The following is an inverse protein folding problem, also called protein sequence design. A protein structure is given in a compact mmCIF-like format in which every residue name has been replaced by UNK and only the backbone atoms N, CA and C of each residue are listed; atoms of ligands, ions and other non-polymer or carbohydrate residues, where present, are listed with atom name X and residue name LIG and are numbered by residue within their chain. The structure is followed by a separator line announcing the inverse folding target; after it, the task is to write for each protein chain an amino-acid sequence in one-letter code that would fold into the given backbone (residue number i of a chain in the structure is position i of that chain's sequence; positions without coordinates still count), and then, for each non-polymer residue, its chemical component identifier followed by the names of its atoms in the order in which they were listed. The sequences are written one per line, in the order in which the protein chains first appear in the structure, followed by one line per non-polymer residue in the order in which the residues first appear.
data_IF_031329989574
#
_entry.id   IF_031329989574
#
_cell.length_a   1.000
_cell.length_b   1.000
_cell.length_c   1.000
_cell.angle_alpha   90.00
_cell.angle_beta   90.00
_cell.angle_gamma   90.00
#
_symmetry.space_group_name_H-M   'P 1'
#
loop_
_entity.id
_entity.type
_entity.pdbx_description
1 polymer ?
#
# COMPACT_ATOMS: atom_id res chain seq x y z
N UNK A 1 -18.81 -12.00 10.45
CA UNK A 1 -17.64 -12.60 9.55
C UNK A 1 -17.06 -13.36 9.70
N UNK A 2 -17.35 -14.47 8.18
CA UNK A 2 -16.86 -15.39 8.13
C UNK A 2 -15.15 -14.88 7.96
N UNK A 3 -13.83 -15.68 8.55
CA UNK A 3 -12.73 -15.96 8.27
C UNK A 3 -12.35 -15.14 7.12
N UNK A 4 -12.54 -16.00 5.98
CA UNK A 4 -12.14 -15.56 4.66
C UNK A 4 -12.88 -14.33 4.11
N UNK A 5 -14.00 -13.44 4.61
CA UNK A 5 -14.77 -12.32 4.46
C UNK A 5 -13.32 -10.93 4.87
N UNK A 6 -13.30 -11.71 6.18
CA UNK A 6 -12.08 -10.91 6.86
C UNK A 6 -10.92 -10.90 6.42
N UNK A 7 -10.48 -11.81 5.42
CA UNK A 7 -8.88 -12.03 4.80
C UNK A 7 -9.09 -11.02 3.58
N UNK A 8 -10.20 -10.82 2.69
CA UNK A 8 -10.54 -10.34 2.13
C UNK A 8 -10.86 -8.93 1.82
N UNK A 9 -11.44 -8.31 2.68
CA UNK A 9 -11.24 -7.48 3.44
C UNK A 9 -10.28 -6.30 3.31
N UNK A 10 -9.11 -7.11 4.41
CA UNK A 10 -7.70 -6.81 4.81
C UNK A 10 -6.81 -6.40 3.23
N UNK A 11 -7.12 -7.48 2.10
CA UNK A 11 -6.10 -7.54 0.70
C UNK A 11 -6.95 -6.52 0.32
N UNK A 12 -8.23 -5.77 -0.03
CA UNK A 12 -8.74 -5.09 -0.67
C UNK A 12 -8.77 -3.83 -0.13
N UNK A 13 -8.68 -3.38 1.43
CA UNK A 13 -8.04 -2.09 1.91
C UNK A 13 -6.37 -1.84 1.50
N UNK A 14 -5.35 -2.64 1.61
CA UNK A 14 -4.11 -2.97 0.97
C UNK A 14 -4.24 -2.08 0.05
N UNK A 15 -5.11 -2.84 -1.43
CA UNK A 15 -4.85 -2.87 -2.46
C UNK A 15 -5.66 -1.21 -3.05
N UNK A 16 -6.32 -0.90 -2.11
CA UNK A 16 -6.77 0.89 -2.01
C UNK A 16 -5.53 1.81 -2.15
N UNK A 17 -4.65 1.47 -0.59
CA UNK A 17 -3.84 2.26 -0.62
C UNK A 17 -2.71 1.96 -1.80
N UNK A 18 -2.35 1.28 -2.21
CA UNK A 18 -1.37 1.35 -3.72
C UNK A 18 -1.94 1.79 -4.69
N UNK A 19 -3.62 1.84 -4.72
CA UNK A 19 -3.46 2.89 -5.94
C UNK A 19 -4.03 4.32 -5.34
N UNK A 20 -3.84 4.45 -4.31
CA UNK A 20 -3.93 6.33 -3.79
C UNK A 20 -1.87 6.57 -3.92
N UNK A 21 -0.89 5.82 -4.26
CA UNK A 21 0.34 5.83 -4.17
C UNK A 21 0.44 5.96 -5.90
N UNK A 22 -0.32 5.54 -6.61
CA UNK A 22 -0.45 5.48 -8.25
C UNK A 22 -1.04 6.38 -8.75
N UNK A 23 -1.92 7.17 -8.24
CA UNK A 23 -2.64 8.60 -8.55
C UNK A 23 -1.62 9.58 -8.06
N UNK A 24 -0.88 9.61 -6.58
CA UNK A 24 0.24 10.52 -6.64
C UNK A 24 0.69 10.53 -7.74
N UNK A 25 1.74 9.59 -8.08
CA UNK A 25 3.34 9.33 -8.80
C UNK A 25 2.25 10.41 -10.27
N UNK A 26 1.09 9.73 -10.66
CA UNK A 26 0.28 10.26 -12.21
C UNK A 26 0.24 12.06 -11.57
N UNK A 27 0.26 12.32 -10.98
CA UNK A 27 -0.07 13.82 -10.42
C UNK A 27 1.44 14.26 -10.73
N UNK A 28 2.12 13.53 -10.25
CA UNK A 28 3.57 14.65 -9.94
C UNK A 28 3.97 13.87 -11.59
N UNK A 29 3.72 13.19 -12.50
CA UNK A 29 4.19 12.95 -13.98
C UNK A 29 3.47 14.16 -14.82
N UNK A 30 2.09 14.54 -14.60
CA UNK A 30 1.59 15.59 -15.30
C UNK A 30 1.84 16.73 -14.90
N UNK A 31 2.88 17.29 -13.44
CA UNK A 31 3.85 18.56 -13.84
C UNK A 31 4.82 17.98 -14.38
N UNK A 32 4.82 19.58 -15.47
CA UNK A 32 6.05 19.44 -16.00
C UNK A 32 7.27 20.03 -15.04
N UNK A 33 7.23 20.49 -14.03
CA UNK A 33 8.24 20.92 -13.15
C UNK A 33 8.17 19.94 -11.79
N UNK A 34 8.72 18.52 -11.95
CA UNK A 34 8.95 17.56 -10.60
C UNK A 34 10.30 18.21 -10.30
N UNK A 35 11.04 17.60 -9.09
CA UNK A 35 12.01 17.88 -8.48
C UNK A 35 12.48 16.55 -7.61
N UNK A 36 13.53 16.89 -7.20
CA UNK A 36 14.46 15.70 -6.87
C UNK A 36 13.41 15.51 -5.49
N UNK A 37 12.64 16.72 -4.44
CA UNK A 37 12.58 16.11 -3.48
C UNK A 37 11.11 15.24 -3.60
N UNK A 38 10.45 15.70 -4.80
CA UNK A 38 9.02 14.83 -5.19
C UNK A 38 9.64 13.72 -5.49
N UNK A 39 10.58 13.12 -5.83
CA UNK A 39 11.10 11.42 -6.19
C UNK A 39 10.85 11.21 -4.72
N UNK A 40 12.11 12.05 -3.79
CA UNK A 40 12.16 11.65 -2.65
C UNK A 40 10.84 11.20 -1.92
N UNK A 41 9.80 12.16 -1.77
CA UNK A 41 8.49 11.63 -1.07
C UNK A 41 8.16 10.90 -1.95
N UNK A 42 7.82 10.24 -2.94
CA UNK A 42 7.54 8.97 -3.42
C UNK A 42 8.23 7.96 -3.08
N UNK A 43 9.23 7.91 -3.17
CA UNK A 43 10.28 6.82 -1.97
C UNK A 43 9.90 6.27 -0.87
N UNK A 44 10.03 7.52 -0.15
CA UNK A 44 9.29 7.31 1.51
C UNK A 44 8.46 6.82 1.38
N UNK A 45 7.24 7.00 0.78
CA UNK A 45 5.86 6.72 0.45
C UNK A 45 5.88 5.09 0.29
N UNK A 46 6.87 4.50 -0.70
CA UNK A 46 7.02 3.59 -1.31
C UNK A 46 7.52 2.29 0.03
N UNK A 47 8.55 2.60 0.55
CA UNK A 47 9.06 2.35 1.69
C UNK A 47 7.78 2.24 2.64
N UNK A 48 6.84 3.22 3.27
CA UNK A 48 5.98 3.29 3.99
C UNK A 48 5.35 1.66 3.64
N UNK A 49 4.75 1.90 2.30
CA UNK A 49 3.87 1.02 1.69
C UNK A 49 4.12 0.03 2.09
N UNK A 50 5.66 -0.96 1.71
CA UNK A 50 6.37 -2.08 1.69
C UNK A 50 6.42 -2.50 3.04
N UNK A 51 6.39 -1.53 4.38
CA UNK A 51 6.34 -1.81 5.54
C UNK A 51 4.93 -2.29 6.08
N UNK A 52 3.98 -1.56 5.26
CA UNK A 52 2.48 -1.86 5.47
C UNK A 52 2.14 -3.28 4.95
N UNK A 53 2.75 -3.60 3.79
CA UNK A 53 2.36 -5.10 3.19
C UNK A 53 3.15 -6.21 4.09
N UNK A 54 3.98 -5.72 4.69
CA UNK A 54 4.59 -6.88 5.03
C UNK A 54 3.74 -6.99 6.61
N UNK A 55 3.11 -5.97 7.06
CA UNK A 55 2.32 -6.19 8.36
C UNK A 55 0.92 -7.08 7.88
N UNK A 56 0.73 -5.96 7.26
CA UNK A 56 -0.66 -7.26 6.35
C UNK A 56 -0.53 -8.49 6.15
N UNK A 57 0.28 -8.99 5.03
CA UNK A 57 0.85 -10.13 5.04
C UNK A 57 1.01 -11.33 6.19
N UNK A 58 1.59 -10.46 7.28
CA UNK A 58 2.11 -11.33 8.74
C UNK A 58 0.20 -11.58 9.24
N UNK A 59 -0.58 -10.60 9.29
CA UNK A 59 -1.78 -10.20 9.80
C UNK A 59 -2.72 -11.33 9.64
N UNK A 60 -2.59 -11.26 7.96
CA UNK A 60 -3.75 -12.40 6.89
C UNK A 60 -3.01 -13.89 7.10
N UNK A 61 -1.60 -13.98 7.44
CA UNK A 61 -0.90 -15.33 7.54
C UNK A 61 -1.10 -15.84 9.10
N UNK A 62 -1.44 -15.00 9.89
CA UNK A 62 -1.89 -15.29 11.20
C UNK A 62 -3.38 -15.55 11.24
N UNK A 63 -4.02 -14.75 10.22
CA UNK A 63 -5.63 -14.76 10.71
C UNK A 63 -5.80 -16.20 9.57
N UNK A 64 -5.15 -16.78 8.78
CA UNK A 64 -5.01 -17.67 7.64
C UNK A 64 -4.60 -19.15 8.70
N UNK A 65 -3.71 -19.58 9.15
CA UNK A 65 -2.92 -20.45 10.09
C UNK A 65 -2.63 -20.55 11.23
N UNK A 66 -3.87 -19.51 12.11
CA UNK A 66 -3.86 -19.38 13.53
C UNK A 66 -2.93 -20.04 14.44
N UNK A 67 -1.79 -19.13 13.86
CA UNK A 67 -0.32 -19.00 14.36
C UNK A 67 0.03 -17.78 15.53
#
# INVERSE_FOLDING_TARGET
MVKGEMILEQISNFLAEINNVDECMMEIYRDEYYTDDNIHIIIESLEDLDTQLKIAIKRLRTLYYGV
#
